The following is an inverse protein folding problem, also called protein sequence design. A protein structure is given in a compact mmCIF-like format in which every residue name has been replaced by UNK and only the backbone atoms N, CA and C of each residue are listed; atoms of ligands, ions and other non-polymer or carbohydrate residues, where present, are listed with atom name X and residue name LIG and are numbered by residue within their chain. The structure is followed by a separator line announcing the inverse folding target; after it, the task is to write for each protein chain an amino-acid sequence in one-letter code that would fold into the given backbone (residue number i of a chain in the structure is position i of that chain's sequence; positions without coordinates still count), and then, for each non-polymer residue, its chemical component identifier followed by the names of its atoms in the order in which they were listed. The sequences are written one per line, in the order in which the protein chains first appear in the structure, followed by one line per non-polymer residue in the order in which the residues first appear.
data_IF_406123971461
#
_entry.id   IF_406123971461
#
_cell.length_a   1.000
_cell.length_b   1.000
_cell.length_c   1.000
_cell.angle_alpha   90.00
_cell.angle_beta   90.00
_cell.angle_gamma   90.00
#
_symmetry.space_group_name_H-M   'P 1'
#
loop_
_entity.id
_entity.type
_entity.pdbx_description
1 polymer ?
#
# COMPACT_ATOMS: atom_id res chain seq x y z
N UNK A 1 -11.97 -36.98 -0.36
CA UNK A 1 -10.50 -36.27 -1.23
C UNK A 1 -10.52 -34.66 -0.97
N UNK A 2 -9.73 -34.25 -0.24
CA UNK A 2 -9.54 -32.89 0.35
C UNK A 2 -9.02 -32.32 -1.18
N UNK A 3 -9.31 -31.15 -1.89
CA UNK A 3 -8.98 -30.72 -2.67
C UNK A 3 -7.68 -29.65 -2.66
N UNK A 4 -6.31 -29.92 -3.22
CA UNK A 4 -5.46 -28.95 -2.96
C UNK A 4 -6.00 -27.88 -3.32
N UNK A 5 -5.42 -27.05 -2.45
CA UNK A 5 -5.80 -25.62 -2.15
C UNK A 5 -4.68 -25.26 -3.35
N UNK A 6 -5.02 -24.69 -4.77
CA UNK A 6 -3.98 -24.20 -5.54
C UNK A 6 -4.04 -22.67 -5.09
N UNK A 7 -3.03 -22.43 -4.52
CA UNK A 7 -2.69 -20.71 -4.11
C UNK A 7 -2.45 -20.21 -5.46
N UNK A 8 -3.12 -19.04 -5.55
CA UNK A 8 -3.08 -17.95 -6.31
C UNK A 8 -1.88 -17.36 -6.37
N UNK A 9 -1.14 -17.60 -7.82
CA UNK A 9 0.15 -17.07 -8.18
C UNK A 9 0.46 -15.42 -8.06
N UNK A 10 1.39 -15.10 -7.18
CA UNK A 10 2.05 -14.01 -7.27
C UNK A 10 1.73 -13.44 -8.48
N UNK A 11 1.59 -12.20 -9.05
CA UNK A 11 1.40 -11.68 -10.16
C UNK A 11 2.92 -11.17 -10.80
N UNK A 12 2.59 -11.26 -12.20
CA UNK A 12 3.69 -11.32 -12.77
C UNK A 12 4.13 -9.55 -13.26
N UNK A 13 5.29 -9.84 -13.43
CA UNK A 13 5.81 -8.13 -14.11
C UNK A 13 4.99 -7.79 -15.27
N UNK A 14 4.90 -8.46 -15.69
CA UNK A 14 3.53 -8.08 -17.15
C UNK A 14 2.12 -7.46 -16.44
N UNK A 15 1.78 -8.30 -15.90
CA UNK A 15 0.86 -7.89 -14.93
C UNK A 15 0.36 -6.77 -14.00
N UNK A 16 1.46 -6.25 -13.52
CA UNK A 16 1.36 -5.01 -12.78
C UNK A 16 1.54 -4.06 -13.36
N UNK A 17 2.96 -4.30 -15.16
CA UNK A 17 2.66 -3.22 -15.17
C UNK A 17 1.63 -2.41 -16.50
N UNK A 18 0.40 -3.59 -16.43
CA UNK A 18 -0.91 -2.88 -16.84
C UNK A 18 -1.51 -2.17 -15.30
N UNK A 19 -1.42 -2.29 -14.61
CA UNK A 19 -1.66 -1.42 -13.69
C UNK A 19 -1.49 -0.22 -13.72
N UNK A 20 0.19 0.54 -13.99
CA UNK A 20 0.74 1.44 -13.68
C UNK A 20 -0.42 2.79 -13.98
N UNK A 21 -0.50 3.72 -13.28
CA UNK A 21 -1.04 5.08 -13.35
C UNK A 21 -0.77 5.94 -14.68
N UNK A 22 0.65 5.89 -14.72
CA UNK A 22 1.21 6.35 -16.30
C UNK A 22 1.79 5.32 -17.01
N UNK A 23 1.80 5.36 -18.68
CA UNK A 23 2.01 4.64 -19.44
C UNK A 23 2.77 5.58 -20.65
N UNK A 24 3.85 5.03 -21.45
CA UNK A 24 4.82 5.36 -21.81
C UNK A 24 4.06 6.85 -22.66
N UNK A 25 3.21 7.01 -23.03
CA UNK A 25 1.82 8.13 -23.76
C UNK A 25 1.79 8.82 -22.77
N UNK A 26 1.40 8.76 -21.86
CA UNK A 26 1.08 9.67 -20.84
C UNK A 26 1.98 10.20 -20.15
N UNK A 27 3.22 9.53 -19.92
CA UNK A 27 4.79 10.34 -19.46
C UNK A 27 5.12 11.42 -20.52
N UNK A 28 4.97 10.89 -21.96
CA UNK A 28 5.50 11.98 -23.37
C UNK A 28 4.58 12.80 -23.02
N UNK A 29 3.27 12.92 -22.63
CA UNK A 29 1.96 13.88 -22.50
C UNK A 29 2.12 14.90 -21.65
N UNK A 30 2.42 14.56 -20.22
CA UNK A 30 3.01 15.43 -19.20
C UNK A 30 4.46 15.99 -19.45
N UNK A 31 5.29 15.67 -19.88
CA UNK A 31 6.68 16.09 -20.82
C UNK A 31 6.10 17.55 -21.55
N UNK A 32 5.45 17.22 -22.54
CA UNK A 32 4.96 18.24 -23.49
C UNK A 32 4.73 19.17 -22.98
N UNK A 33 3.54 18.81 -21.67
CA UNK A 33 2.83 19.85 -21.35
C UNK A 33 3.40 20.28 -19.94
N UNK A 34 4.94 20.27 -19.98
CA UNK A 34 6.07 21.24 -19.25
C UNK A 34 5.42 20.70 -17.48
N UNK A 35 4.95 19.68 -17.60
CA UNK A 35 4.58 19.11 -15.44
C UNK A 35 5.67 18.27 -15.37
N UNK A 36 6.69 17.73 -16.33
CA UNK A 36 7.51 16.83 -15.94
C UNK A 36 8.89 16.97 -16.48
N UNK A 37 9.73 16.78 -16.07
CA UNK A 37 11.56 17.19 -16.91
C UNK A 37 11.81 16.14 -17.56
N UNK A 38 12.71 16.08 -18.19
CA UNK A 38 13.44 15.18 -19.08
C UNK A 38 15.05 15.26 -19.07
N UNK A 39 15.90 14.58 -18.39
CA UNK A 39 17.21 14.56 -18.56
C UNK A 39 17.77 14.38 -19.39
N UNK A 40 19.30 14.91 -19.89
CA UNK A 40 20.05 14.90 -20.87
C UNK A 40 20.62 13.42 -21.63
N UNK A 41 20.09 12.37 -20.49
CA UNK A 41 19.90 11.20 -21.42
C UNK A 41 18.87 10.51 -21.57
N UNK A 42 17.63 11.18 -21.60
CA UNK A 42 16.13 11.17 -22.10
C UNK A 42 15.34 10.52 -20.68
N UNK A 43 15.82 10.49 -19.88
CA UNK A 43 14.65 9.82 -18.65
C UNK A 43 13.86 10.85 -17.75
N UNK A 44 13.01 10.48 -17.58
CA UNK A 44 11.72 11.56 -17.13
C UNK A 44 11.90 11.65 -15.62
N UNK A 45 11.86 12.94 -15.33
CA UNK A 45 11.71 13.00 -13.88
C UNK A 45 10.49 13.86 -13.31
N UNK A 46 10.27 13.48 -12.32
CA UNK A 46 8.53 14.49 -11.75
C UNK A 46 9.24 14.83 -10.20
N UNK A 47 8.86 16.02 -10.07
CA UNK A 47 9.15 17.01 -8.89
C UNK A 47 7.72 16.63 -7.59
N UNK A 48 8.65 15.51 -6.88
CA UNK A 48 8.04 15.42 -5.33
C UNK A 48 8.28 16.59 -4.27
N UNK A 49 7.12 16.54 -3.51
CA UNK A 49 7.12 17.66 -2.29
C UNK A 49 7.78 16.36 -1.01
N UNK A 50 8.77 16.98 -0.61
CA UNK A 50 8.95 16.39 0.67
C UNK A 50 7.95 16.39 1.55
N UNK A 51 7.18 15.13 2.29
CA UNK A 51 6.96 15.70 3.92
C UNK A 51 7.97 15.71 4.70
N UNK A 52 8.06 17.26 5.15
CA UNK A 52 9.07 17.76 6.19
C UNK A 52 8.21 17.15 7.40
N UNK A 53 7.90 16.16 8.27
CA UNK A 53 8.36 16.50 9.48
C UNK A 53 9.96 17.07 9.82
N UNK A 54 9.73 18.50 10.24
CA UNK A 54 10.17 19.70 10.42
C UNK A 54 10.65 20.35 9.17
N UNK A 55 9.86 21.27 8.43
CA UNK A 55 9.93 22.75 8.21
C UNK A 55 10.62 23.03 6.99
N UNK A 56 10.70 22.51 6.37
CA UNK A 56 11.54 23.07 4.58
C UNK A 56 10.79 21.91 3.97
N UNK A 57 9.91 22.15 2.98
CA UNK A 57 9.84 21.22 2.24
C UNK A 57 10.55 21.72 0.57
N UNK A 58 11.66 21.35 1.07
CA UNK A 58 12.44 21.14 -0.30
C UNK A 58 11.88 20.05 -1.61
N UNK A 59 11.21 20.20 -2.85
CA UNK A 59 11.38 19.44 -3.64
C UNK A 59 12.96 18.93 -4.07
N UNK A 60 12.25 17.45 -4.75
CA UNK A 60 13.18 16.53 -4.74
C UNK A 60 12.71 15.80 -6.45
N UNK A 61 13.64 15.80 -7.53
CA UNK A 61 13.65 15.23 -8.40
C UNK A 61 13.82 13.66 -8.20
N UNK A 62 12.68 13.39 -9.08
CA UNK A 62 12.85 11.48 -8.86
C UNK A 62 12.61 10.94 -10.24
N UNK A 63 13.26 10.26 -10.61
CA UNK A 63 13.04 9.45 -12.07
C UNK A 63 11.85 8.57 -12.05
N UNK A 64 11.14 8.97 -12.95
CA UNK A 64 8.83 8.43 -13.19
C UNK A 64 9.85 6.57 -13.05
N UNK A 65 10.10 6.17 -13.47
CA UNK A 65 10.55 4.73 -14.01
C UNK A 65 11.21 3.83 -13.24
N UNK A 66 12.42 4.47 -12.74
CA UNK A 66 13.24 4.05 -11.32
C UNK A 66 12.25 3.53 -10.53
N UNK A 67 11.14 4.84 -9.88
CA UNK A 67 10.49 5.05 -9.05
C UNK A 67 9.46 3.65 -8.91
N UNK A 68 8.52 3.42 -10.65
CA UNK A 68 7.66 2.24 -10.65
C UNK A 68 8.10 0.96 -10.58
N UNK A 69 9.50 0.79 -10.83
CA UNK A 69 10.36 -0.45 -10.66
C UNK A 69 10.66 -1.07 -9.63
N UNK A 70 10.74 0.15 -8.73
CA UNK A 70 10.84 -0.07 -6.93
C UNK A 70 9.61 -0.54 -6.46
N UNK A 71 8.92 0.49 -6.66
CA UNK A 71 7.41 -0.47 -6.11
C UNK A 71 7.08 -1.42 -7.01
N UNK A 72 6.72 -2.11 -8.13
CA UNK A 72 6.78 -3.11 -8.44
C UNK A 72 7.51 -4.62 -7.98
N UNK A 73 8.96 -3.80 -7.78
CA UNK A 73 9.64 -5.03 -6.99
C UNK A 73 8.67 -4.97 -5.40
N UNK A 74 9.01 -3.87 -5.09
CA UNK A 74 8.30 -3.78 -3.58
C UNK A 74 7.01 -4.82 -3.30
N UNK A 75 5.59 -5.10 -3.91
CA UNK A 75 4.26 -5.66 -4.47
C UNK A 75 4.81 -7.28 -4.51
N UNK A 76 5.89 -7.17 -5.80
CA UNK A 76 6.17 -8.87 -5.78
C UNK A 76 6.87 -8.86 -4.47
N UNK A 77 7.69 -8.67 -3.61
CA UNK A 77 8.18 -8.99 -2.20
C UNK A 77 7.10 -9.31 -1.52
N UNK A 78 6.10 -8.65 -1.40
CA UNK A 78 5.23 -8.45 -0.37
C UNK A 78 4.12 -10.06 -1.07
N UNK A 79 3.87 -10.30 -1.62
CA UNK A 79 3.34 -11.68 -2.50
C UNK A 79 3.97 -12.37 -1.99
N UNK A 80 5.12 -12.53 -2.61
CA UNK A 80 5.72 -13.66 -2.06
C UNK A 80 6.76 -14.07 -0.95
N UNK A 81 6.49 -12.95 0.46
CA UNK A 81 6.16 -13.05 1.80
C UNK A 81 5.20 -13.78 2.22
N UNK A 82 3.88 -13.18 1.92
CA UNK A 82 2.94 -13.65 2.05
C UNK A 82 2.35 -15.09 1.62
N UNK A 83 2.60 -15.39 0.20
CA UNK A 83 3.21 -17.06 0.06
C UNK A 83 3.76 -18.17 1.40
N UNK A 84 4.68 -17.25 1.81
CA UNK A 84 6.16 -17.92 2.18
C UNK A 84 4.78 -18.13 3.87
N UNK A 85 4.64 -16.70 4.02
CA UNK A 85 3.68 -16.94 5.98
C UNK A 85 2.48 -17.63 5.74
N UNK A 86 1.71 -17.78 4.26
CA UNK A 86 0.34 -18.25 4.35
C UNK A 86 0.87 -19.78 4.54
N UNK A 87 1.91 -20.51 3.65
CA UNK A 87 2.49 -22.14 3.73
C UNK A 87 2.47 -22.62 5.34
N UNK A 88 3.55 -21.31 6.17
CA UNK A 88 3.91 -21.68 6.96
C UNK A 88 2.61 -21.87 7.76
N UNK A 89 1.69 -20.79 8.02
CA UNK A 89 0.38 -20.95 8.80
C UNK A 89 -0.32 -22.09 8.59
N UNK A 90 -0.31 -22.33 7.35
CA UNK A 90 -0.93 -24.00 7.04
C UNK A 90 -0.37 -25.06 7.60
N UNK A 91 0.62 -25.49 7.89
CA UNK A 91 1.53 -26.28 8.20
C UNK A 91 1.05 -26.63 9.95
N UNK A 92 0.58 -25.45 10.50
CA UNK A 92 0.65 -25.24 12.07
C UNK A 92 -0.73 -26.16 12.62
N UNK A 93 -0.34 -26.73 13.52
CA UNK A 93 -1.69 -27.77 13.82
C UNK A 93 -2.73 -26.96 14.61
N UNK A 94 -2.35 -26.20 15.99
CA UNK A 94 -2.95 -25.68 16.61
C UNK A 94 -3.85 -24.15 16.17
N UNK A 95 -4.71 -23.56 16.46
CA UNK A 95 -5.44 -22.26 16.14
C UNK A 95 -4.73 -20.82 16.90
N UNK A 96 -4.23 -21.41 18.15
CA UNK A 96 -3.28 -19.99 18.56
C UNK A 96 -2.42 -19.79 18.18
N UNK A 97 -1.35 -20.93 17.36
CA UNK A 97 -0.10 -20.84 17.11
C UNK A 97 0.55 -20.31 15.71
N UNK A 98 -1.39 -20.24 15.31
CA UNK A 98 -1.48 -19.16 13.75
C UNK A 98 -1.70 -17.83 13.86
N UNK A 99 -2.18 -17.31 15.16
CA UNK A 99 -2.81 -15.58 15.08
C UNK A 99 -1.04 -14.86 14.82
N UNK A 100 0.25 -15.40 15.29
CA UNK A 100 0.75 -14.51 14.51
C UNK A 100 1.16 -14.48 13.28
N UNK A 101 0.98 -15.58 12.50
CA UNK A 101 0.73 -15.35 11.17
C UNK A 101 0.06 -14.67 9.92
N UNK A 102 -1.48 -14.85 10.85
CA UNK A 102 -2.36 -14.23 10.44
C UNK A 102 -2.39 -12.61 10.63
N UNK A 103 -1.70 -12.33 11.90
CA UNK A 103 -1.60 -10.67 11.87
C UNK A 103 -0.66 -10.06 10.29
N UNK A 104 0.62 -10.80 10.50
CA UNK A 104 1.99 -10.83 9.46
C UNK A 104 1.19 -10.85 8.09
N UNK A 105 0.21 -11.64 7.88
CA UNK A 105 -0.87 -11.78 6.66
C UNK A 105 -1.79 -10.80 6.44
N UNK A 106 -2.19 -9.98 7.57
CA UNK A 106 -2.70 -9.02 7.49
C UNK A 106 -1.69 -7.42 7.20
N UNK A 107 -1.12 -7.47 7.81
CA UNK A 107 0.22 -6.86 7.74
C UNK A 107 0.68 -6.06 6.04
N UNK A 108 1.18 -7.80 5.88
CA UNK A 108 1.34 -8.02 4.33
C UNK A 108 0.06 -7.49 2.98
N UNK A 109 -1.18 -7.43 3.87
CA UNK A 109 -1.92 -7.46 2.60
C UNK A 109 -2.10 -5.64 2.92
N UNK A 110 -2.68 -5.08 3.48
CA UNK A 110 -2.31 -3.85 3.87
C UNK A 110 -1.46 -2.76 3.03
N UNK A 111 0.06 -3.21 3.45
CA UNK A 111 1.28 -2.85 2.80
C UNK A 111 1.18 -2.73 1.28
N UNK A 112 0.12 -4.15 0.66
CA UNK A 112 0.46 -4.65 -0.69
C UNK A 112 -1.31 -3.28 -0.87
N UNK A 113 -2.32 -2.80 -0.07
CA UNK A 113 -3.28 -2.02 -0.51
C UNK A 113 -2.61 -0.79 -0.59
N UNK A 114 -2.11 -0.35 -0.07
CA UNK A 114 -1.10 1.05 -0.03
C UNK A 114 -0.41 0.93 -1.58
N UNK A 115 0.43 -0.21 -1.35
CA UNK A 115 1.54 0.01 -2.88
C UNK A 115 0.67 0.31 -3.99
N UNK A 116 -0.48 -0.95 -3.95
CA UNK A 116 -1.13 -0.76 -5.45
C UNK A 116 -2.20 0.70 -5.68
N UNK A 117 -2.35 1.18 -4.53
CA UNK A 117 -3.20 2.50 -4.59
C UNK A 117 -2.19 3.67 -4.99
N UNK A 118 -1.54 3.78 -4.64
CA UNK A 118 -0.41 4.54 -4.99
C UNK A 118 0.52 4.55 -6.46
N UNK A 119 0.67 3.10 -6.80
CA UNK A 119 0.82 2.65 -7.81
C UNK A 119 0.26 3.10 -9.24
N UNK A 120 -0.91 2.60 -9.10
CA UNK A 120 -2.58 3.14 -9.83
C UNK A 120 -2.72 4.13 -10.36
N UNK A 121 -2.39 5.05 -8.80
CA UNK A 121 -3.29 6.32 -8.98
C UNK A 121 -4.70 6.36 -8.33
N UNK A 122 -5.12 5.11 -8.16
CA UNK A 122 -6.48 4.89 -7.30
C UNK A 122 -6.79 5.70 -6.19
N UNK A 123 -7.70 5.97 -6.26
CA UNK A 123 -8.02 6.72 -4.96
C UNK A 123 -7.86 8.17 -4.73
N UNK A 124 -7.49 8.81 -5.99
CA UNK A 124 -6.69 10.19 -6.30
C UNK A 124 -5.66 10.64 -5.41
N UNK A 125 -4.98 9.57 -4.67
CA UNK A 125 -4.04 9.89 -4.34
C UNK A 125 -2.29 10.68 -5.47
N UNK A 126 -1.80 11.44 -4.71
CA UNK A 126 -0.01 12.10 -5.44
C UNK A 126 0.45 10.99 -6.20
N UNK A 127 1.56 11.24 -7.39
CA UNK A 127 2.35 10.42 -6.99
C UNK A 127 3.74 10.96 -6.17
N UNK A 128 3.49 9.74 -5.82
CA UNK A 128 4.80 9.96 -4.50
C UNK A 128 6.03 8.99 -5.18
N UNK A 129 7.49 9.92 -4.55
CA UNK A 129 8.59 8.83 -4.81
C UNK A 129 8.41 7.74 -3.49
N UNK A 130 8.90 6.40 -4.09
CA UNK A 130 8.83 5.16 -3.67
C UNK A 130 9.28 5.29 -1.78
N UNK A 131 10.66 5.46 -1.56
CA UNK A 131 10.76 6.52 0.09
C UNK A 131 9.37 7.27 0.52
N UNK A 132 8.96 7.98 0.24
CA UNK A 132 7.14 8.26 0.55
C UNK A 132 6.64 7.47 0.82
N UNK A 133 6.26 6.96 -0.20
CA UNK A 133 5.49 5.25 -0.10
C UNK A 133 5.57 4.72 1.44
N UNK A 134 7.03 4.18 1.58
CA UNK A 134 7.17 3.46 2.38
C UNK A 134 7.35 4.43 4.19
N UNK A 135 7.48 5.39 3.60
CA UNK A 135 7.36 6.06 5.02
C UNK A 135 5.58 6.20 5.42
N UNK A 136 4.55 6.83 4.68
CA UNK A 136 3.11 6.71 4.80
C UNK A 136 2.78 5.21 5.11
N UNK A 137 3.57 4.60 4.76
CA UNK A 137 3.11 2.80 5.07
C UNK A 137 3.92 2.80 6.79
N UNK A 138 4.80 3.19 6.67
CA UNK A 138 5.69 3.13 7.89
C UNK A 138 4.74 3.99 9.16
N UNK A 139 4.25 4.52 8.87
CA UNK A 139 3.40 5.82 9.87
C UNK A 139 2.03 5.06 10.43
N UNK A 140 1.07 5.07 9.23
CA UNK A 140 0.00 4.31 9.60
C UNK A 140 0.19 3.09 10.08
N UNK A 141 1.26 2.12 10.32
CA UNK A 141 1.51 0.97 10.58
C UNK A 141 2.05 1.58 12.28
N UNK A 142 2.45 2.63 12.72
CA UNK A 142 2.77 3.16 13.78
C UNK A 142 1.41 3.26 14.31
N UNK A 143 0.29 3.88 13.98
CA UNK A 143 -0.49 4.39 14.37
C UNK A 143 -1.95 3.01 14.71
N UNK A 144 -1.14 1.95 14.42
CA UNK A 144 -2.08 0.81 14.68
C UNK A 144 -3.23 0.61 13.75
N UNK A 145 -3.13 1.67 12.15
CA UNK A 145 -4.67 1.11 11.02
C UNK A 145 -4.63 0.31 10.27
N UNK A 146 -4.04 -0.77 10.41
CA UNK A 146 -3.92 -1.94 9.67
C UNK A 146 -5.29 -2.42 9.52
N UNK A 147 -5.88 -2.84 10.86
CA UNK A 147 -6.80 -3.97 10.63
C UNK A 147 -8.35 -3.08 10.52
N UNK A 148 -8.34 -1.40 10.57
CA UNK A 148 -9.62 -0.46 10.39
C UNK A 148 -9.11 -0.16 9.09
N UNK A 149 -7.79 -0.04 8.02
CA UNK A 149 -7.76 -0.02 6.69
C UNK A 149 -8.48 -1.10 6.03
N UNK A 150 -8.51 -2.85 6.33
CA UNK A 150 -8.83 -3.38 5.74
C UNK A 150 -9.94 -3.60 5.49
N UNK A 151 -10.37 -3.79 6.82
CA UNK A 151 -12.23 -4.47 7.50
C UNK A 151 -13.22 -3.50 6.63
N UNK A 152 -12.94 -2.46 6.41
CA UNK A 152 -13.90 -1.58 5.53
C UNK A 152 -13.83 -2.02 3.90
N UNK A 153 -12.93 -3.24 3.48
CA UNK A 153 -12.73 -3.06 2.25
C UNK A 153 -13.40 -4.85 1.87
N UNK A 154 -13.94 -5.00 0.81
CA UNK A 154 -14.97 -6.35 0.52
C UNK A 154 -13.81 -7.08 0.03
N UNK A 155 -12.78 -6.41 -0.97
CA UNK A 155 -11.52 -7.03 -1.69
C UNK A 155 -10.18 -6.63 -1.33
N UNK A 156 -9.54 -7.22 -1.60
CA UNK A 156 -7.70 -6.24 -0.88
C UNK A 156 -7.15 -7.23 -1.63
N UNK A 157 -5.54 -7.23 -1.91
CA UNK A 157 -4.82 -7.71 -2.80
C UNK A 157 -4.47 -9.55 -2.24
N UNK A 158 -4.83 -9.57 -1.07
CA UNK A 158 -4.26 -11.32 -0.43
C UNK A 158 -5.31 -11.90 -0.67
N UNK A 159 -6.62 -11.48 -0.42
CA UNK A 159 -7.95 -11.66 -0.30
C UNK A 159 -8.73 -12.22 -1.85
N UNK A 160 -8.32 -11.20 -3.02
CA UNK A 160 -7.93 -11.50 -4.21
C UNK A 160 -7.34 -12.90 -4.74
N UNK A 161 -6.12 -12.87 -3.71
CA UNK A 161 -5.81 -14.21 -3.98
C UNK A 161 -5.22 -15.50 -2.80
N UNK A 162 -6.81 -15.16 -2.70
CA UNK A 162 -7.43 -16.10 -1.41
C UNK A 162 -6.61 -16.64 -0.42
N UNK A 163 -5.17 -16.22 0.08
CA UNK A 163 -4.35 -16.01 0.80
C UNK A 163 -4.59 -15.63 2.29
N UNK A 164 -5.79 -15.22 2.01
CA UNK A 164 -6.76 -14.57 3.44
C UNK A 164 -8.00 -14.45 2.92
N UNK A 165 -8.69 -15.61 3.80
CA UNK A 165 -10.30 -15.20 3.45
C UNK A 165 -10.63 -14.17 3.60
N UNK A 166 -11.58 -13.56 3.07
CA UNK A 166 -12.54 -12.18 2.90
C UNK A 166 -12.47 -11.14 4.27
N UNK A 167 -12.03 -9.94 4.67
CA UNK A 167 -12.28 -9.65 5.77
C UNK A 167 -13.59 -8.77 6.09
N UNK A 168 -14.11 -9.43 5.31
CA UNK A 168 -15.83 -8.53 5.28
C UNK A 168 -16.61 -9.88 5.69
N UNK A 169 -17.07 -9.32 7.22
CA UNK A 169 -17.97 -10.49 7.70
C UNK A 169 -18.03 -11.10 9.15
N UNK A 170 -16.41 -11.14 9.29
CA UNK A 170 -15.80 -11.62 10.35
C UNK A 170 -15.18 -10.44 11.25
N UNK A 171 -15.75 -9.46 12.36
CA UNK A 171 -15.66 -9.30 13.02
C UNK A 171 -14.54 -9.57 14.04
N UNK A 172 -13.57 -9.46 13.98
CA UNK A 172 -12.61 -10.32 15.38
C UNK A 172 -12.67 -8.95 16.37
N UNK A 173 -12.89 -9.48 16.92
CA UNK A 173 -12.57 -8.37 18.78
C UNK A 173 -11.65 -7.76 19.03
N UNK A 174 -11.51 -6.17 19.09
CA UNK A 174 -10.21 -5.65 19.49
C UNK A 174 -9.18 -6.17 20.73
N UNK A 175 -9.80 -7.58 21.52
CA UNK A 175 -9.36 -8.04 22.39
C UNK A 175 -8.57 -9.23 21.49
N UNK A 176 -8.75 -9.23 20.27
CA UNK A 176 -7.96 -10.18 19.43
C UNK A 176 -6.95 -9.21 19.49
N UNK A 177 -6.43 -8.18 19.27
CA UNK A 177 -5.55 -7.48 18.72
C UNK A 177 -4.41 -6.67 20.14
N UNK A 178 -5.84 -6.55 21.36
CA UNK A 178 -4.63 -5.99 22.80
C UNK A 178 -3.66 -6.78 23.16
N UNK A 179 -3.32 -7.84 22.94
CA UNK A 179 -2.33 -8.73 22.95
C UNK A 179 -1.11 -9.14 22.56
N UNK A 180 -0.64 -8.40 21.00
CA UNK A 180 0.14 -8.33 20.36
C UNK A 180 1.22 -6.61 20.43
N UNK A 181 2.51 -6.91 20.53
CA UNK A 181 3.37 -6.07 20.46
C UNK A 181 3.86 -5.70 18.73
N UNK A 182 2.89 -6.22 17.82
CA UNK A 182 3.28 -6.04 16.55
C UNK A 182 3.00 -4.83 15.58
N UNK A 183 3.55 -4.39 15.08
CA UNK A 183 3.60 -2.72 14.43
C UNK A 183 2.19 -3.04 14.06
N UNK A 184 1.30 -2.37 13.67
CA UNK A 184 0.30 -2.36 12.99
C UNK A 184 -1.04 -2.46 13.92
N UNK A 185 -0.72 -3.11 14.78
CA UNK A 185 -1.87 -3.83 15.49
C UNK A 185 -2.29 -2.94 16.94
N UNK A 186 -1.08 -2.70 17.30
CA UNK A 186 -1.01 -1.57 18.67
C UNK A 186 -0.10 -0.23 18.31
N UNK A 187 -0.64 1.09 18.99
CA UNK A 187 -0.40 1.94 18.70
C UNK A 187 0.58 2.61 19.05
N UNK A 188 1.98 2.94 18.69
CA UNK A 188 2.91 3.01 19.70
C UNK A 188 2.54 4.69 19.96
N UNK A 189 1.50 5.34 19.68
CA UNK A 189 1.15 6.29 20.26
C UNK A 189 0.08 6.08 21.18
N UNK A 190 0.07 6.91 22.64
CA UNK A 190 -1.34 6.77 23.07
C UNK A 190 -2.61 7.77 22.24
N UNK A 191 -3.56 7.19 22.19
CA UNK A 191 -4.59 8.16 21.50
C UNK A 191 -4.90 9.21 22.35
N UNK A 192 -4.44 10.73 22.62
CA UNK A 192 -4.67 11.77 23.13
C UNK A 192 -5.93 12.26 21.63
N UNK A 193 -6.98 12.12 21.79
CA UNK A 193 -7.90 11.95 20.94
C UNK A 193 -7.27 13.48 19.89
N UNK A 194 -6.61 12.86 18.93
CA UNK A 194 -6.60 14.17 17.63
C UNK A 194 -7.38 13.98 16.47
N UNK A 195 -8.10 14.57 16.25
CA UNK A 195 -8.79 15.09 15.01
C UNK A 195 -7.94 15.24 13.73
N UNK A 196 -7.71 14.45 13.17
CA UNK A 196 -7.28 14.36 11.55
C UNK A 196 -8.51 14.53 10.54
N UNK A 197 -7.87 16.19 10.55
CA UNK A 197 -8.99 16.75 9.10
C UNK A 197 -9.28 15.82 7.83
N UNK A 198 -10.09 14.71 7.75
CA UNK A 198 -10.08 14.23 6.20
C UNK A 198 -10.63 15.75 5.50
N UNK A 199 -9.21 16.41 4.39
CA UNK A 199 -10.22 17.23 3.81
C UNK A 199 -10.55 16.52 2.11
N UNK A 200 -11.90 16.29 2.19
CA UNK A 200 -12.40 15.88 0.96
C UNK A 200 -12.51 16.00 -0.11
N UNK A 201 -11.77 15.56 -1.42
CA UNK A 201 -11.85 16.47 -2.07
C UNK A 201 -13.23 16.39 -2.99
N UNK A 202 -12.91 17.88 -3.34
CA UNK A 202 -14.57 18.66 -3.67
C UNK A 202 -14.38 20.25 -3.57
N UNK A 203 -13.34 20.57 -2.98
CA UNK A 203 -13.46 22.50 -2.91
C UNK A 203 -12.55 23.26 -3.86
N UNK A 204 -12.58 22.66 -5.54
CA UNK A 204 -12.32 23.12 -5.98
C UNK A 204 -12.98 23.65 -7.38
N UNK A 205 -14.26 23.34 -7.25
CA UNK A 205 -15.19 23.59 -8.35
C UNK A 205 -16.13 24.69 -6.99
N UNK A 206 -15.66 25.86 -7.46
CA UNK A 206 -16.31 26.86 -7.21
C UNK A 206 -15.47 28.59 -7.13
N UNK A 207 -15.12 28.23 -8.17
CA UNK A 207 -14.96 29.78 -9.13
C UNK A 207 -15.46 29.78 -10.33
N UNK A 208 -17.01 29.43 -10.79
CA UNK A 208 -17.49 30.04 -11.65
C UNK A 208 -18.31 31.37 -11.22
N UNK A 209 -17.70 32.12 -11.51
CA UNK A 209 -18.30 33.81 -11.57
C UNK A 209 -16.59 34.31 -12.45
#
# INVERSE_FOLDING_TARGET
MSKAVTLPSTPTVESLQALRRYHDVDIRRMYNNEAIYKDYKGFYLFEVELHAHNGIKKPKRVYIEPTFQAIEKAILSRHKQAEATFAEMMAIKKKKERKPFLLTLLRLDFELYYLYAAYSGKDGQSFLSFNQIMIEIEDKLSYGLVYEGIIAKETTPLTMGKLIPPCVGKRLPASYFETTEEKGFYSLYKREDYYLYTMPYGMNREKEQ
#
